data_IF_927556055312
#
_entry.id   IF_927556055312
#
_cell.length_a   1.000
_cell.length_b   1.000
_cell.length_c   1.000
_cell.angle_alpha   90.00
_cell.angle_beta   90.00
_cell.angle_gamma   90.00
#
_symmetry.space_group_name_H-M   'P 1'
#
loop_
_entity.id
_entity.type
_entity.pdbx_description
1 polymer ?
#
# COMPACT_ATOMS: atom_id res chain seq x y z
N UNK A 1 -13.27 25.55 2.90
CA UNK A 1 -13.81 25.49 1.15
C UNK A 1 -12.99 25.93 0.29
N UNK A 2 -12.88 25.32 -1.19
CA UNK A 2 -13.62 24.50 -1.13
C UNK A 2 -12.96 22.82 -2.43
N UNK A 3 -13.06 21.78 -2.54
CA UNK A 3 -12.20 21.32 -3.21
C UNK A 3 -13.03 19.78 -3.08
N UNK A 4 -13.36 19.46 -1.92
CA UNK A 4 -13.84 17.89 -2.16
C UNK A 4 -15.51 17.94 -1.67
N UNK A 5 -16.06 18.99 -1.25
CA UNK A 5 -17.45 19.06 -1.84
C UNK A 5 -18.01 19.20 -3.19
N UNK A 6 -17.37 19.46 -3.96
CA UNK A 6 -17.20 19.72 -5.43
C UNK A 6 -17.27 18.33 -6.40
N UNK A 7 -16.43 17.72 -5.77
CA UNK A 7 -15.81 15.94 -5.88
C UNK A 7 -16.78 15.31 -5.57
N UNK A 8 -17.24 15.73 -4.63
CA UNK A 8 -18.37 14.78 -3.85
C UNK A 8 -19.71 15.10 -4.88
N UNK A 9 -19.83 15.95 -5.40
CA UNK A 9 -21.18 15.67 -6.15
C UNK A 9 -21.03 15.41 -7.37
N UNK A 10 -19.82 15.04 -8.13
CA UNK A 10 -19.02 14.10 -8.94
C UNK A 10 -19.18 12.56 -8.25
N UNK A 11 -19.47 11.92 -7.38
CA UNK A 11 -19.74 10.44 -7.18
C UNK A 11 -20.85 10.07 -7.42
N UNK A 12 -21.57 10.45 -9.19
CA UNK A 12 -22.04 9.69 -9.71
C UNK A 12 -20.76 9.36 -10.21
N UNK A 13 -20.25 10.17 -11.25
CA UNK A 13 -19.09 9.94 -11.70
C UNK A 13 -17.96 8.70 -11.34
N UNK A 14 -18.08 8.34 -10.35
CA UNK A 14 -16.62 7.84 -9.65
C UNK A 14 -16.41 6.03 -9.76
N UNK A 15 -17.46 5.56 -10.67
CA UNK A 15 -17.20 4.24 -11.09
C UNK A 15 -15.99 4.67 -11.94
N UNK A 16 -15.44 5.62 -12.54
CA UNK A 16 -14.46 6.15 -13.65
C UNK A 16 -12.64 6.79 -12.72
N UNK A 17 -13.65 7.33 -11.62
CA UNK A 17 -12.79 7.96 -11.73
C UNK A 17 -11.59 7.44 -10.13
N UNK A 18 -10.94 8.25 -10.08
CA UNK A 18 -9.71 7.70 -9.35
C UNK A 18 -9.33 9.06 -8.35
N UNK A 19 -9.17 8.92 -6.61
CA UNK A 19 -8.60 9.26 -6.00
C UNK A 19 -7.15 9.24 -5.36
N UNK A 20 -6.27 10.09 -5.64
CA UNK A 20 -4.78 9.70 -4.68
C UNK A 20 -4.83 9.49 -3.39
N UNK A 21 -4.32 8.10 -2.94
CA UNK A 21 -3.78 7.57 -1.06
C UNK A 21 -2.55 8.33 -0.98
N UNK A 22 -1.91 9.15 -1.21
CA UNK A 22 -0.52 9.37 -0.66
C UNK A 22 -0.29 8.59 0.59
N UNK A 23 1.00 7.27 0.87
CA UNK A 23 1.27 7.33 2.40
C UNK A 23 3.09 7.54 2.12
N UNK A 24 3.46 8.62 2.74
CA UNK A 24 4.65 9.05 2.96
C UNK A 24 5.66 7.71 3.40
N UNK A 25 6.50 7.91 3.41
CA UNK A 25 7.95 7.01 3.86
C UNK A 25 7.48 7.23 5.53
N UNK A 26 7.69 7.87 6.14
CA UNK A 26 7.44 7.46 7.30
C UNK A 26 6.22 6.83 8.00
N UNK A 27 4.94 6.96 7.10
CA UNK A 27 3.63 5.78 7.58
C UNK A 27 4.15 4.80 6.76
N UNK A 28 5.11 4.45 5.96
CA UNK A 28 5.62 2.93 5.70
C UNK A 28 6.33 2.42 6.32
N UNK A 29 7.18 3.46 7.28
CA UNK A 29 8.24 2.89 7.64
C UNK A 29 7.16 2.36 9.24
N UNK A 30 6.63 3.05 9.66
CA UNK A 30 5.77 2.70 11.05
C UNK A 30 4.83 1.24 10.65
N UNK A 31 3.96 0.99 9.37
CA UNK A 31 3.77 0.03 9.30
C UNK A 31 4.38 -1.39 8.77
N UNK A 32 5.29 -0.86 8.53
CA UNK A 32 6.46 -2.25 8.24
C UNK A 32 7.10 -2.53 9.64
N UNK A 33 7.33 -1.52 10.50
CA UNK A 33 8.22 -1.11 11.29
C UNK A 33 9.46 -1.56 11.44
N UNK A 34 10.27 -1.10 10.60
CA UNK A 34 11.43 -1.46 9.69
C UNK A 34 11.96 0.26 9.23
N UNK A 35 12.80 0.41 8.94
CA UNK A 35 13.15 1.46 8.11
C UNK A 35 12.78 1.28 6.45
N UNK A 36 12.65 2.32 5.97
CA UNK A 36 12.05 2.53 4.30
C UNK A 36 12.66 3.18 3.71
N UNK A 37 13.34 3.30 2.36
CA UNK A 37 13.56 4.57 1.51
C UNK A 37 12.68 3.61 -0.22
N UNK A 38 12.17 5.06 -0.28
CA UNK A 38 11.84 5.16 -1.42
C UNK A 38 12.09 6.00 -2.44
N UNK A 39 12.19 5.17 -3.71
CA UNK A 39 12.51 5.89 -5.08
C UNK A 39 11.93 5.36 -5.89
N UNK A 40 11.79 6.33 -6.68
CA UNK A 40 10.68 5.82 -8.07
C UNK A 40 10.67 4.41 -8.64
N UNK A 41 9.09 3.74 -8.72
CA UNK A 41 9.06 2.46 -8.59
C UNK A 41 9.52 1.13 -8.08
N UNK A 42 10.51 1.75 -6.87
CA UNK A 42 11.53 1.02 -5.89
C UNK A 42 11.52 1.46 -4.51
N UNK A 43 10.65 0.19 -3.61
CA UNK A 43 10.84 0.29 -2.11
C UNK A 43 12.44 -0.76 -1.63
N UNK A 44 12.97 0.10 -0.82
CA UNK A 44 13.89 -0.72 -0.20
C UNK A 44 13.75 -0.64 1.17
N UNK A 45 13.27 -1.97 1.95
CA UNK A 45 12.86 -2.24 3.46
C UNK A 45 14.42 -2.71 3.90
N UNK A 46 14.68 -2.42 5.36
CA UNK A 46 15.45 -2.73 5.87
C UNK A 46 15.64 -3.04 6.88
N UNK A 47 16.07 -4.84 7.53
CA UNK A 47 15.72 -5.60 7.85
C UNK A 47 17.22 -5.93 8.66
N UNK A 48 16.90 -6.05 10.12
CA UNK A 48 18.06 -6.35 11.18
C UNK A 48 18.17 -7.82 10.99
N UNK A 49 19.24 -8.89 10.81
CA UNK A 49 19.50 -10.05 10.98
C UNK A 49 20.43 -9.59 12.09
N UNK A 50 20.19 -11.07 13.26
CA UNK A 50 21.22 -10.89 14.66
C UNK A 50 21.55 -12.86 13.76
N UNK A 51 23.29 -12.41 13.56
CA UNK A 51 23.74 -13.59 13.70
C UNK A 51 25.13 -13.45 14.99
N UNK A 52 24.60 -14.72 15.38
CA UNK A 52 25.03 -14.79 17.23
C UNK A 52 25.84 -13.88 18.00
N UNK A 53 26.76 -13.13 17.55
CA UNK A 53 27.42 -11.90 18.13
C UNK A 53 27.52 -10.25 17.28
N UNK A 54 26.44 -10.72 16.10
CA UNK A 54 26.92 -9.46 15.28
C UNK A 54 25.29 -9.51 14.41
N UNK A 55 24.98 -8.60 14.56
CA UNK A 55 23.28 -7.66 13.42
C UNK A 55 23.90 -7.33 12.09
N UNK A 56 23.36 -7.62 11.25
CA UNK A 56 23.68 -7.11 9.92
C UNK A 56 22.57 -6.56 9.71
N UNK A 57 22.78 -5.30 9.05
CA UNK A 57 21.31 -4.85 8.17
C UNK A 57 21.13 -5.73 6.69
N UNK A 58 20.27 -5.83 6.08
CA UNK A 58 19.85 -6.42 5.05
C UNK A 58 18.83 -5.36 4.51
N UNK A 59 18.96 -5.07 3.58
CA UNK A 59 18.19 -4.50 2.27
C UNK A 59 17.66 -5.05 1.33
N UNK A 60 15.94 -5.03 1.63
CA UNK A 60 15.34 -6.02 0.97
C UNK A 60 14.86 -4.84 -0.57
N UNK A 61 14.84 -5.23 -1.31
CA UNK A 61 14.17 -4.12 -2.74
C UNK A 61 13.35 -4.51 -3.13
N UNK A 62 12.19 -4.07 -3.19
CA UNK A 62 11.34 -4.39 -3.73
C UNK A 62 10.97 -3.39 -5.16
N UNK A 63 10.51 -4.01 -6.26
CA UNK A 63 10.02 -3.46 -6.88
C UNK A 63 8.35 -3.05 -7.43
N UNK A 64 7.93 -1.82 -8.26
CA UNK A 64 6.64 -1.71 -8.15
C UNK A 64 6.06 -2.88 -9.36
N UNK A 65 5.22 -3.62 -9.23
CA UNK A 65 4.30 -4.78 -10.25
C UNK A 65 3.13 -4.11 -10.17
N UNK A 66 2.13 -4.94 -11.14
CA UNK A 66 0.62 -5.07 -11.44
C UNK A 66 -0.35 -5.46 -10.71
N UNK A 67 0.28 -5.62 -9.26
CA UNK A 67 -0.84 -6.81 -8.44
C UNK A 67 -1.45 -6.16 -7.46
N UNK A 68 -2.75 -6.26 -7.49
CA UNK A 68 -3.54 -6.00 -6.31
C UNK A 68 -4.41 -7.15 -5.98
N UNK A 69 -4.87 -7.12 -4.87
CA UNK A 69 -5.76 -7.72 -4.17
C UNK A 69 -7.12 -7.14 -4.04
N UNK A 70 -8.83 -6.96 -4.28
CA UNK A 70 -9.40 -6.28 -3.82
C UNK A 70 -10.63 -7.21 -3.54
N UNK A 71 -10.12 -7.72 -2.21
CA UNK A 71 -11.07 -8.95 -1.60
C UNK A 71 -11.78 -8.18 -0.32
N UNK A 72 -13.32 -7.85 -0.91
CA UNK A 72 -14.23 -7.33 -0.16
C UNK A 72 -14.72 -7.99 1.25
N UNK A 73 -14.87 -9.72 0.76
CA UNK A 73 -15.36 -10.43 2.12
C UNK A 73 -13.86 -10.81 2.99
N UNK A 74 -13.28 -10.79 2.87
CA UNK A 74 -11.71 -10.94 3.67
C UNK A 74 -11.48 -9.60 3.97
N UNK A 75 -12.27 -8.44 3.89
CA UNK A 75 -11.40 -7.35 4.09
C UNK A 75 -10.31 -6.90 3.85
N UNK A 76 -9.59 -7.31 2.69
CA UNK A 76 -8.25 -6.98 2.22
C UNK A 76 -8.14 -6.48 0.73
N UNK A 77 -7.39 -5.22 0.85
CA UNK A 77 -7.14 -3.95 -0.15
C UNK A 77 -5.95 -4.34 -0.10
N UNK A 78 -4.86 -5.06 -0.72
CA UNK A 78 -3.46 -5.26 -0.65
C UNK A 78 -3.19 -4.84 -2.03
N UNK A 79 -1.54 -4.71 -2.59
CA UNK A 79 -0.79 -4.46 -3.51
C UNK A 79 0.37 -5.13 -3.72
N UNK A 80 0.94 -5.82 -4.54
CA UNK A 80 1.80 -7.14 -4.29
C UNK A 80 3.37 -6.32 -5.55
N UNK A 81 4.06 -6.58 -4.61
CA UNK A 81 5.87 -5.84 -5.55
C UNK A 81 6.59 -7.31 -5.82
N UNK A 82 7.21 -6.46 -7.04
CA UNK A 82 8.48 -8.01 -7.37
C UNK A 82 9.27 -7.42 -6.50
N UNK A 83 10.39 -8.82 -6.18
CA UNK A 83 11.14 -9.03 -5.30
C UNK A 83 12.34 -9.36 -6.55
N UNK A 84 13.43 -8.73 -6.03
CA UNK A 84 14.38 -8.73 -6.44
C UNK A 84 15.29 -10.51 -6.59
N UNK A 85 15.12 -11.04 -5.60
CA UNK A 85 15.81 -11.71 -5.35
C UNK A 85 15.03 -12.76 -4.24
N UNK A 86 14.33 -14.03 -5.00
CA UNK A 86 13.58 -15.11 -3.76
C UNK A 86 13.72 -15.32 -2.95
N UNK A 87 15.10 -15.53 -2.48
CA UNK A 87 15.54 -15.79 -1.37
C UNK A 87 15.30 -15.11 -0.25
N UNK A 88 15.08 -13.59 -0.46
CA UNK A 88 14.98 -12.86 0.65
C UNK A 88 13.77 -12.77 0.89
N UNK A 89 12.83 -13.57 0.40
CA UNK A 89 11.63 -13.19 1.38
C UNK A 89 10.84 -13.74 2.57
N UNK A 90 12.21 -14.60 3.34
CA UNK A 90 12.11 -14.98 4.80
C UNK A 90 12.50 -14.03 5.31
N UNK A 91 12.95 -13.09 4.64
CA UNK A 91 13.11 -12.00 5.45
C UNK A 91 12.63 -10.84 5.40
N UNK A 92 11.37 -10.89 4.79
CA UNK A 92 10.25 -10.38 5.04
C UNK A 92 9.49 -9.74 6.22
N UNK A 93 9.31 -8.34 6.82
CA UNK A 93 8.63 -7.92 7.41
C UNK A 93 7.31 -8.74 7.40
N UNK A 94 6.73 -9.02 8.82
CA UNK A 94 5.66 -10.62 8.90
C UNK A 94 4.29 -10.22 8.21
N UNK A 95 4.13 -8.43 8.25
CA UNK A 95 3.26 -7.62 7.63
C UNK A 95 3.09 -8.37 5.98
N UNK A 96 4.35 -8.57 5.30
CA UNK A 96 3.59 -8.83 3.82
C UNK A 96 3.19 -10.52 3.97
N UNK A 97 1.83 -10.69 2.65
CA UNK A 97 2.09 -11.81 3.22
C UNK A 97 2.54 -12.27 1.40
N UNK A 98 2.62 -13.63 1.64
CA UNK A 98 3.77 -14.11 0.55
C UNK A 98 2.95 -14.97 -0.24
N UNK A 99 2.52 -14.59 -1.74
CA UNK A 99 1.39 -15.50 -2.59
C UNK A 99 2.28 -15.54 -4.02
N UNK A 100 2.05 -17.19 -4.63
CA UNK A 100 3.03 -17.39 -5.37
C UNK A 100 4.21 -16.71 -5.50
N UNK A 101 5.25 -16.42 -4.10
CA UNK A 101 6.69 -15.36 -4.41
C UNK A 101 6.40 -14.28 -4.49
N UNK A 102 5.31 -13.43 -4.75
CA UNK A 102 5.10 -12.27 -4.52
C UNK A 102 4.84 -11.50 -2.96
N UNK A 103 5.55 -10.66 -2.32
CA UNK A 103 4.73 -9.91 -0.97
C UNK A 103 3.92 -8.49 -1.63
N UNK A 104 2.70 -8.82 -0.53
CA UNK A 104 1.47 -8.59 -0.62
C UNK A 104 1.62 -7.55 0.59
N UNK A 105 1.46 -6.13 0.61
CA UNK A 105 0.79 -5.61 1.68
C UNK A 105 -0.79 -4.98 2.11
N UNK A 106 -1.18 -5.19 3.16
CA UNK A 106 -2.74 -4.83 2.99
C UNK A 106 -3.02 -3.92 3.21
N UNK A 107 -3.25 -2.59 2.34
CA UNK A 107 -3.80 -1.16 3.04
C UNK A 107 -4.91 -1.00 3.24
N UNK A 108 -6.42 -1.82 3.81
CA UNK A 108 -7.42 -1.75 3.98
C UNK A 108 -7.44 -1.28 5.51
N UNK A 109 -6.70 -1.66 6.73
CA UNK A 109 -6.97 -1.16 8.05
C UNK A 109 -6.65 0.80 7.80
N UNK A 110 -5.50 1.04 7.18
CA UNK A 110 -4.70 2.15 6.95
C UNK A 110 -5.77 3.37 6.20
N UNK A 111 -6.52 2.53 5.03
CA UNK A 111 -7.30 3.49 4.30
C UNK A 111 -8.57 3.58 4.95
N UNK A 112 -8.98 2.73 6.13
CA UNK A 112 -10.17 2.69 6.90
C UNK A 112 -10.14 4.43 8.37
N UNK A 113 -8.69 4.11 8.72
CA UNK A 113 -7.91 5.02 9.74
C UNK A 113 -7.93 6.56 9.34
N UNK A 114 -7.87 6.61 7.60
CA UNK A 114 -7.65 8.14 6.92
C UNK A 114 -8.63 8.98 7.39
N UNK A 115 -8.31 10.11 7.12
CA UNK A 115 -9.48 10.98 6.85
C UNK A 115 -10.32 10.98 5.63
N UNK A 116 -9.35 10.78 4.13
CA UNK A 116 -10.32 10.41 3.27
C UNK A 116 -11.64 9.75 3.35
N UNK A 117 -11.24 8.72 3.87
CA UNK A 117 -12.30 7.40 4.62
C UNK A 117 -13.50 7.53 5.35
N UNK A 118 -13.06 8.49 6.17
CA UNK A 118 -14.06 8.98 7.16
C UNK A 118 -15.06 10.20 5.41
N UNK A 119 -14.55 10.52 4.95
CA UNK A 119 -15.25 11.71 4.22
C UNK A 119 -16.12 10.68 3.17
N UNK A 120 -15.95 9.49 2.57
CA UNK A 120 -16.67 8.97 2.06
C UNK A 120 -18.04 8.35 2.25
N UNK A 121 -18.92 8.70 1.81
CA UNK A 121 -20.74 8.52 1.69
C UNK A 121 -20.45 6.42 2.25
N UNK A 122 -21.57 7.09 3.21
CA UNK A 122 -21.46 5.12 3.87
C UNK A 122 -21.63 4.22 3.01
N UNK A 123 -22.82 4.30 1.59
CA UNK A 123 -23.13 3.56 0.74
C UNK A 123 -21.93 3.25 0.19
N UNK A 124 -20.80 3.53 -0.32
CA UNK A 124 -19.50 3.43 -0.84
C UNK A 124 -18.69 3.13 -0.35
N UNK A 125 -18.45 3.26 0.83
CA UNK A 125 -17.18 2.97 2.21
C UNK A 125 -16.58 1.79 1.99
N UNK A 126 -17.57 0.60 1.95
CA UNK A 126 -17.29 -0.82 1.87
C UNK A 126 -16.88 -1.26 0.35
N UNK A 127 -17.18 -0.23 -0.12
CA UNK A 127 -17.09 -0.30 -1.26
C UNK A 127 -15.66 -0.24 -2.32
N UNK A 128 -14.98 0.73 -1.62
CA UNK A 128 -13.62 0.67 -2.08
C UNK A 128 -12.74 0.17 -2.07
N UNK A 129 -11.80 0.38 -3.18
CA UNK A 129 -11.01 -0.61 -4.02
C UNK A 129 -9.29 -0.03 -4.27
N UNK A 130 -8.70 -0.80 -4.48
CA UNK A 130 -6.93 -0.47 -5.06
C UNK A 130 -7.13 -0.14 -6.92
N UNK A 131 -7.44 0.52 -7.16
CA UNK A 131 -7.25 0.68 -8.75
C UNK A 131 -5.79 -0.08 -9.35
N UNK A 132 -4.76 1.11 -8.97
CA UNK A 132 -3.47 1.07 -9.44
C UNK A 132 -2.92 1.32 -8.30
N UNK A 133 -1.69 1.39 -7.65
CA UNK A 133 -0.24 2.29 -7.40
C UNK A 133 0.91 2.63 -7.91
N UNK A 134 1.66 3.74 -7.03
CA UNK A 134 2.95 3.86 -7.75
C UNK A 134 3.70 4.34 -6.52
N UNK A 135 5.01 4.11 -6.68
CA UNK A 135 6.11 4.10 -6.13
C UNK A 135 7.44 5.49 -6.35
N UNK A 136 6.69 6.54 -5.83
CA UNK A 136 7.58 7.83 -6.03
C UNK A 136 8.22 8.09 -4.98
N UNK A 137 9.20 9.26 -5.31
CA UNK A 137 10.07 9.44 -4.76
C UNK A 137 9.61 10.02 -3.28
N UNK A 138 9.94 9.60 -2.01
CA UNK A 138 9.41 9.72 -0.19
C UNK A 138 8.22 9.03 -0.38
N UNK A 139 7.15 8.45 -1.09
CA UNK A 139 5.67 8.26 -1.26
C UNK A 139 5.62 7.44 -1.91
N UNK A 140 4.79 6.64 -1.45
CA UNK A 140 3.23 5.18 -2.20
C UNK A 140 2.06 6.02 -2.49
N UNK A 141 1.87 6.49 -3.74
CA UNK A 141 0.69 6.95 -3.80
C UNK A 141 -0.57 5.38 -4.06
N UNK A 142 -1.43 5.06 -3.40
CA UNK A 142 -2.62 4.14 -3.93
C UNK A 142 -3.92 4.97 -4.51
N UNK A 143 -3.77 4.45 -6.26
CA UNK A 143 -4.99 5.16 -6.67
C UNK A 143 -6.56 4.46 -6.15
N UNK A 144 -7.04 4.88 -5.34
CA UNK A 144 -8.72 4.63 -4.91
C UNK A 144 -9.84 4.44 -5.77
N UNK A 145 -10.31 3.60 -6.26
CA UNK A 145 -11.90 3.68 -6.70
C UNK A 145 -12.85 3.31 -5.84
N UNK A 146 -14.32 3.04 -6.52
CA UNK A 146 -15.41 2.77 -6.31
C UNK A 146 -15.54 1.39 -7.28
N UNK A 147 -16.27 0.25 -6.77
CA UNK A 147 -16.26 -0.73 -7.33
C UNK A 147 -17.78 -0.73 -7.41
N UNK A 148 -18.62 -1.05 -8.78
CA UNK A 148 -20.28 -1.30 -8.45
C UNK A 148 -20.49 -2.20 -7.58
#
# INVERSE_FOLDING_TARGET
MGIFAEDLINFGNLMEATIDFPINQKELENILNVPVFLAPHVMDVVVKKKFLAFSKDYKIRLKEGEYFINDRKAGKRAVGFDMLLEKDVELLPSVFEVIEGRPYLNFWPYIKASELYTKVPNQFKERVIIKDYEIKKDVLVLKLGVQK
#
